data_IF_817424008989
#
_entry.id   IF_817424008989
#
_cell.length_a   1.000
_cell.length_b   1.000
_cell.length_c   1.000
_cell.angle_alpha   90.00
_cell.angle_beta   90.00
_cell.angle_gamma   90.00
#
_symmetry.space_group_name_H-M   'P 1'
#
loop_
_entity.id
_entity.type
_entity.pdbx_description
1 polymer ?
#
# COMPACT_ATOMS: atom_id res chain seq x y z
N UNK A 1 16.86 3.17 12.09
CA UNK A 1 16.81 2.47 10.72
C UNK A 1 16.61 3.88 9.27
N UNK A 2 17.34 4.72 9.03
CA UNK A 2 16.83 5.73 7.77
C UNK A 2 15.66 5.53 6.73
N UNK A 3 14.81 6.46 6.72
CA UNK A 3 13.68 6.12 5.99
C UNK A 3 14.06 6.56 4.14
N UNK A 4 13.65 5.69 3.67
CA UNK A 4 14.52 5.94 1.60
C UNK A 4 14.20 7.38 1.41
N UNK A 5 13.47 8.29 2.06
CA UNK A 5 13.53 9.96 1.98
C UNK A 5 15.07 10.45 2.30
N UNK A 6 15.56 9.80 3.49
CA UNK A 6 16.72 10.18 4.18
C UNK A 6 17.95 9.62 3.69
N UNK A 7 17.47 8.48 3.30
CA UNK A 7 19.33 7.58 1.91
C UNK A 7 19.07 8.80 1.19
N UNK A 8 18.20 8.84 0.55
CA UNK A 8 18.50 9.86 -0.71
C UNK A 8 19.22 10.94 -0.89
N UNK A 9 18.57 11.88 0.59
CA UNK A 9 19.42 13.36 0.78
C UNK A 9 20.94 12.97 1.11
N UNK A 10 21.29 11.66 1.74
CA UNK A 10 23.00 11.63 2.11
C UNK A 10 23.55 10.71 1.36
N UNK A 11 23.06 9.81 0.37
CA UNK A 11 23.68 8.97 -0.70
C UNK A 11 22.53 8.29 -2.02
N UNK A 12 22.64 9.52 -3.00
CA UNK A 12 21.60 10.08 -3.91
C UNK A 12 21.96 8.80 -4.84
N UNK A 13 23.60 8.27 -4.82
CA UNK A 13 23.82 7.62 -5.75
C UNK A 13 24.22 6.21 -5.53
N UNK A 14 23.58 4.81 -6.69
CA UNK A 14 23.53 3.81 -6.70
C UNK A 14 24.55 3.13 -8.06
N UNK A 15 25.24 2.49 -7.10
CA UNK A 15 26.05 1.68 -8.14
C UNK A 15 25.97 0.35 -8.54
N UNK A 16 25.55 -0.63 -9.78
CA UNK A 16 24.95 -1.96 -10.03
C UNK A 16 26.52 -2.65 -9.89
N UNK A 17 26.64 -3.68 -8.76
CA UNK A 17 27.98 -4.49 -8.53
C UNK A 17 27.23 -6.05 -8.75
N UNK A 18 28.36 -6.61 -9.89
CA UNK A 18 28.21 -8.56 -9.55
C UNK A 18 29.14 -9.05 -9.08
N UNK A 19 29.18 -9.90 -8.87
CA UNK A 19 30.28 -11.16 -8.53
C UNK A 19 31.59 -11.16 -9.11
N UNK A 20 31.39 -10.61 -10.49
CA UNK A 20 32.04 -10.81 -11.36
C UNK A 20 32.63 -12.25 -12.24
N UNK A 21 32.23 -13.22 -11.69
CA UNK A 21 32.55 -14.56 -12.12
C UNK A 21 31.77 -15.28 -13.45
N UNK A 22 32.15 -16.16 -14.39
CA UNK A 22 31.81 -16.82 -15.61
C UNK A 22 30.44 -17.06 -15.01
N UNK A 23 29.90 -17.35 -14.44
CA UNK A 23 28.22 -17.07 -14.15
C UNK A 23 27.35 -15.94 -14.51
N UNK A 24 27.93 -14.76 -14.14
CA UNK A 24 27.45 -13.87 -14.22
C UNK A 24 26.94 -13.66 -15.77
N UNK A 25 25.21 -13.26 -16.00
CA UNK A 25 25.04 -13.17 -17.09
C UNK A 25 25.91 -11.88 -18.44
N UNK A 26 26.22 -12.60 -19.42
CA UNK A 26 27.17 -11.12 -20.08
C UNK A 26 26.18 -9.61 -20.39
N UNK A 27 24.91 -9.36 -20.38
CA UNK A 27 24.19 -8.14 -20.05
C UNK A 27 24.37 -7.96 -18.64
N UNK A 28 24.30 -8.29 -17.39
CA UNK A 28 24.50 -8.15 -16.24
C UNK A 28 26.25 -7.59 -15.94
N UNK A 29 27.39 -8.47 -16.36
CA UNK A 29 28.57 -7.60 -16.62
C UNK A 29 29.00 -6.50 -17.17
N UNK A 30 27.74 -6.46 -18.37
CA UNK A 30 28.24 -5.07 -19.20
C UNK A 30 27.57 -4.02 -18.13
N UNK A 31 26.71 -4.06 -17.12
CA UNK A 31 26.13 -2.72 -15.97
C UNK A 31 27.25 -3.28 -15.39
N UNK A 32 28.34 -3.79 -14.49
CA UNK A 32 29.22 -3.81 -13.61
C UNK A 32 29.78 -2.45 -13.51
N UNK A 33 29.59 -2.17 -12.35
CA UNK A 33 29.84 -0.39 -12.01
C UNK A 33 29.46 0.49 -12.43
N UNK A 34 27.88 0.35 -13.25
CA UNK A 34 27.66 1.37 -13.39
C UNK A 34 26.93 2.19 -12.89
N UNK A 35 27.10 3.41 -12.31
CA UNK A 35 26.64 4.09 -11.55
C UNK A 35 25.73 5.35 -12.07
N UNK A 36 24.14 5.40 -11.10
CA UNK A 36 23.34 6.50 -11.73
C UNK A 36 22.67 6.83 -10.18
N UNK A 37 21.85 8.39 -10.74
CA UNK A 37 21.52 8.82 -9.53
C UNK A 37 19.85 7.80 -9.17
N UNK A 38 19.53 7.66 -7.97
CA UNK A 38 18.53 6.46 -7.36
C UNK A 38 17.40 7.03 -7.77
N UNK A 39 16.99 7.91 -8.65
CA UNK A 39 15.65 8.59 -9.15
C UNK A 39 15.62 8.31 -10.58
N UNK A 40 16.97 7.73 -11.07
CA UNK A 40 16.76 7.07 -12.84
C UNK A 40 15.50 6.06 -12.46
N UNK A 41 15.46 6.32 -14.04
CA UNK A 41 14.27 5.18 -14.05
C UNK A 41 14.85 3.66 -14.87
N UNK A 42 16.17 3.94 -15.08
CA UNK A 42 16.74 2.03 -15.36
C UNK A 42 16.39 1.37 -13.28
N UNK A 43 16.72 2.12 -12.85
CA UNK A 43 16.52 1.28 -11.64
C UNK A 43 15.08 1.03 -11.17
N UNK A 44 14.04 0.96 -12.35
CA UNK A 44 12.59 0.69 -11.92
C UNK A 44 12.25 -1.32 -12.61
N UNK A 45 13.50 -1.41 -13.28
CA UNK A 45 13.54 -2.94 -13.86
C UNK A 45 14.80 -3.81 -13.68
N UNK A 46 15.92 -2.52 -14.05
CA UNK A 46 17.19 -3.12 -13.19
C UNK A 46 17.78 -3.31 -12.18
N UNK A 47 16.69 -3.30 -10.74
CA UNK A 47 17.11 -3.28 -9.16
C UNK A 47 17.11 -5.06 -9.04
N UNK A 48 18.32 -5.16 -8.83
CA UNK A 48 18.66 -6.78 -8.71
C UNK A 48 17.72 -6.95 -7.31
N UNK A 49 17.31 -8.72 -7.22
CA UNK A 49 17.30 -9.62 -8.36
C UNK A 49 16.61 -9.19 -9.52
N UNK A 50 17.63 -9.68 -10.47
CA UNK A 50 16.90 -9.11 -12.11
C UNK A 50 16.85 -10.36 -12.54
N UNK A 51 16.87 -11.77 -12.31
CA UNK A 51 16.00 -13.60 -12.33
C UNK A 51 16.51 -14.44 -11.38
N UNK A 52 16.67 -15.75 -12.11
CA UNK A 52 16.93 -16.91 -11.08
C UNK A 52 18.12 -16.58 -10.95
N UNK A 53 18.70 -17.12 -9.93
CA UNK A 53 19.87 -17.34 -9.30
C UNK A 53 20.67 -16.04 -10.03
N UNK A 54 20.33 -14.98 -10.02
CA UNK A 54 20.68 -13.37 -9.76
C UNK A 54 21.58 -13.04 -8.77
N UNK A 55 22.60 -13.08 -8.92
CA UNK A 55 24.09 -12.88 -7.44
C UNK A 55 24.30 -11.11 -7.72
N UNK A 56 23.71 -10.35 -8.53
CA UNK A 56 24.15 -8.78 -8.60
C UNK A 56 23.34 -8.39 -7.26
N UNK A 57 24.02 -7.35 -6.87
CA UNK A 57 23.77 -6.62 -5.70
C UNK A 57 23.70 -4.98 -6.31
N UNK A 58 23.27 -4.05 -5.23
CA UNK A 58 23.71 -2.66 -5.44
C UNK A 58 24.37 -1.60 -4.02
N UNK A 59 24.86 -1.15 -4.63
CA UNK A 59 25.83 -0.41 -3.38
C UNK A 59 25.21 1.02 -3.17
N UNK A 60 25.05 1.38 -2.38
CA UNK A 60 24.42 3.28 -2.31
C UNK A 60 26.17 3.96 -2.02
N UNK A 61 25.65 5.16 -2.34
CA UNK A 61 27.26 5.88 -2.44
C UNK A 61 26.70 7.36 -2.56
N UNK A 62 27.34 7.98 -1.35
CA UNK A 62 26.84 9.12 -0.97
C UNK A 62 28.31 10.41 -1.80
N UNK A 63 27.93 11.70 -2.05
CA UNK A 63 28.86 12.40 -2.57
C UNK A 63 30.23 12.69 -2.59
N UNK A 64 30.31 12.16 -1.55
CA UNK A 64 31.91 12.14 -0.59
C UNK A 64 32.37 10.87 -1.14
N UNK A 65 31.99 9.74 -0.82
CA UNK A 65 32.39 8.98 -1.54
C UNK A 65 32.76 8.86 -2.62
N UNK A 66 31.62 9.55 -3.82
CA UNK A 66 31.95 9.23 -5.48
C UNK A 66 33.29 10.46 -5.31
N UNK A 67 33.71 11.33 -4.55
CA UNK A 67 34.88 12.17 -4.78
C UNK A 67 35.81 11.34 -4.38
N UNK A 68 36.40 10.76 -3.43
CA UNK A 68 37.30 10.18 -2.55
C UNK A 68 37.64 8.70 -3.50
N UNK A 69 36.85 8.17 -3.71
CA UNK A 69 36.64 7.14 -4.80
C UNK A 69 37.38 7.51 -6.35
N UNK A 70 36.91 8.50 -6.75
CA UNK A 70 37.10 8.88 -8.06
C UNK A 70 36.17 8.50 -8.96
N UNK A 71 35.53 8.15 -8.61
CA UNK A 71 33.58 7.98 -9.24
C UNK A 71 32.95 8.69 -9.77
N UNK A 72 32.67 8.57 -10.73
CA UNK A 72 31.56 9.56 -11.50
C UNK A 72 30.29 9.00 -11.65
N UNK A 73 29.12 9.76 -11.56
CA UNK A 73 27.63 8.70 -12.35
C UNK A 73 27.84 9.28 -14.06
N UNK A 74 27.18 7.49 -14.48
CA UNK A 74 27.19 7.71 -15.87
C UNK A 74 25.41 8.27 -16.70
N UNK A 75 25.63 7.72 -17.58
CA UNK A 75 24.30 7.93 -17.97
C UNK A 75 23.91 6.47 -18.05
N UNK A 76 22.42 5.77 -18.03
CA UNK A 76 22.02 4.62 -18.02
C UNK A 76 21.81 4.08 -19.79
N UNK A 77 22.06 2.93 -19.71
CA UNK A 77 21.98 1.90 -20.55
C UNK A 77 21.10 2.10 -21.04
N UNK A 78 20.85 1.69 -22.50
CA UNK A 78 19.73 2.11 -23.69
C UNK A 78 18.98 0.88 -23.20
N UNK A 79 17.51 1.10 -22.96
CA UNK A 79 17.09 0.14 -22.43
C UNK A 79 15.95 -0.43 -23.87
N UNK A 80 17.12 -1.52 -24.12
CA UNK A 80 16.09 -2.68 -25.18
C UNK A 80 15.16 -3.81 -24.62
N UNK A 81 13.78 -3.29 -24.77
CA UNK A 81 13.00 -3.94 -24.05
C UNK A 81 11.86 -4.59 -25.62
N UNK A 82 11.56 -5.88 -25.66
CA UNK A 82 10.75 -6.70 -26.53
C UNK A 82 10.31 -7.19 -26.11
N UNK A 83 8.79 -7.38 -26.18
CA UNK A 83 8.10 -8.52 -25.98
C UNK A 83 8.22 -9.85 -26.02
N UNK A 84 7.79 -10.61 -25.22
CA UNK A 84 7.99 -11.99 -25.01
C UNK A 84 7.17 -13.20 -24.79
N UNK A 85 6.62 -13.87 -25.95
CA UNK A 85 5.55 -15.01 -25.55
C UNK A 85 6.04 -15.75 -25.25
N UNK A 86 5.77 -16.84 -24.41
CA UNK A 86 5.54 -18.20 -23.93
C UNK A 86 4.65 -18.96 -25.65
N UNK A 87 5.59 -19.76 -26.38
CA UNK A 87 5.54 -20.13 -26.93
C UNK A 87 4.40 -21.69 -27.15
N UNK A 88 4.36 -22.02 -25.68
CA UNK A 88 3.81 -23.33 -25.38
C UNK A 88 2.31 -22.69 -24.52
N UNK A 89 1.81 -21.70 -24.23
CA UNK A 89 0.84 -21.15 -23.34
C UNK A 89 0.80 -20.24 -24.39
N UNK A 90 1.06 -19.27 -24.87
CA UNK A 90 0.40 -18.13 -26.00
C UNK A 90 0.60 -16.67 -25.36
N UNK A 91 1.38 -17.07 -23.90
CA UNK A 91 0.91 -15.72 -22.99
C UNK A 91 1.99 -14.44 -23.26
N UNK A 92 1.52 -13.59 -23.57
CA UNK A 92 2.52 -12.52 -23.83
C UNK A 92 2.44 -11.66 -23.05
N UNK A 93 4.35 -12.29 -22.09
CA UNK A 93 4.37 -11.42 -21.00
C UNK A 93 5.22 -9.61 -21.93
N UNK A 94 4.49 -8.78 -21.49
CA UNK A 94 4.41 -7.27 -21.66
C UNK A 94 6.49 -6.95 -21.89
N UNK A 95 6.60 -5.20 -22.19
CA UNK A 95 7.91 -5.31 -22.35
C UNK A 95 8.89 -5.86 -21.46
N UNK A 96 9.54 -6.49 -21.64
CA UNK A 96 10.79 -7.10 -20.70
C UNK A 96 12.11 -6.71 -21.55
N UNK A 97 12.64 -5.69 -20.41
CA UNK A 97 14.43 -5.54 -20.70
C UNK A 97 14.91 -6.76 -21.01
N UNK A 98 16.22 -6.60 -21.79
CA UNK A 98 17.15 -7.62 -22.42
C UNK A 98 18.05 -7.24 -20.83
N UNK A 99 18.23 -8.76 -20.51
CA UNK A 99 19.07 -9.05 -19.19
C UNK A 99 18.08 -9.31 -18.67
N UNK A 100 17.04 -8.94 -18.60
CA UNK A 100 15.89 -9.42 -17.37
C UNK A 100 15.19 -10.48 -17.69
N UNK A 101 14.89 -11.38 -16.43
CA UNK A 101 14.11 -12.45 -16.41
C UNK A 101 12.71 -11.85 -16.74
N UNK A 102 11.86 -12.34 -17.36
CA UNK A 102 10.55 -12.45 -16.83
C UNK A 102 9.62 -12.93 -15.64
N UNK A 103 8.47 -11.88 -15.58
CA UNK A 103 8.19 -11.66 -14.33
C UNK A 103 9.77 -11.17 -13.08
N UNK A 104 10.39 -10.23 -13.49
CA UNK A 104 11.42 -10.07 -13.23
C UNK A 104 11.82 -8.44 -13.07
N UNK A 105 10.74 -7.72 -14.28
CA UNK A 105 11.00 -6.65 -14.55
C UNK A 105 10.31 -5.48 -13.85
N UNK A 106 11.10 -5.77 -12.76
CA UNK A 106 9.77 -4.80 -11.40
C UNK A 106 11.25 -4.21 -10.68
N UNK A 107 11.07 -3.26 -9.66
CA UNK A 107 12.15 -2.82 -8.41
C UNK A 107 11.57 -3.40 -7.05
N UNK A 108 12.45 -5.05 -7.13
CA UNK A 108 11.98 -5.53 -5.83
C UNK A 108 12.41 -4.68 -4.56
N UNK A 109 13.08 -3.68 -4.55
CA UNK A 109 12.92 -2.90 -3.20
C UNK A 109 12.18 -1.53 -3.32
N UNK A 110 11.04 -1.49 -4.39
CA UNK A 110 10.08 -0.55 -4.16
C UNK A 110 9.21 -1.80 -4.23
N UNK A 111 8.77 -2.87 -4.85
CA UNK A 111 8.22 -3.95 -4.35
C UNK A 111 7.25 -4.24 -3.24
N UNK A 112 8.16 -4.02 -1.91
CA UNK A 112 8.14 -4.19 -0.59
C UNK A 112 6.99 -3.41 -0.16
N UNK A 113 6.80 -2.36 -0.98
CA UNK A 113 5.64 -1.04 -0.87
C UNK A 113 4.71 -1.78 -1.65
N UNK A 114 3.94 -2.76 -1.29
CA UNK A 114 2.71 -3.14 -2.27
C UNK A 114 2.53 -2.40 -3.18
N UNK A 115 1.93 -2.59 -4.28
CA UNK A 115 1.83 -2.03 -5.89
C UNK A 115 0.10 -0.88 -5.36
N UNK A 116 -0.31 -1.27 -4.12
CA UNK A 116 -1.09 -0.22 -2.91
C UNK A 116 -0.52 0.73 -3.03
N UNK A 117 0.33 0.58 -1.68
CA UNK A 117 0.98 1.87 -1.31
C UNK A 117 1.62 2.89 -2.14
N UNK A 118 2.38 2.39 -3.24
CA UNK A 118 3.04 3.13 -4.35
C UNK A 118 1.87 3.41 -4.94
N UNK A 119 0.72 3.15 -5.69
CA UNK A 119 -0.47 3.91 -6.01
C UNK A 119 -1.20 4.94 -4.97
N UNK A 120 -1.59 4.61 -3.60
CA UNK A 120 -2.02 5.38 -2.88
C UNK A 120 -1.03 6.72 -2.66
N UNK A 121 -0.14 6.68 -2.56
CA UNK A 121 1.08 7.83 -2.73
C UNK A 121 1.04 8.54 -3.78
N UNK A 122 0.76 8.10 -4.91
CA UNK A 122 1.22 8.95 -6.22
C UNK A 122 0.00 9.54 -6.27
N UNK A 123 -1.59 8.99 -5.78
CA UNK A 123 -2.80 9.63 -6.27
C UNK A 123 -2.83 10.56 -5.46
N UNK A 124 -2.73 11.00 -3.93
CA UNK A 124 -2.55 12.10 -3.49
C UNK A 124 -1.72 13.53 -4.09
N UNK A 125 -0.39 12.86 -4.90
CA UNK A 125 0.57 13.82 -5.87
C UNK A 125 0.02 14.00 -7.24
N UNK A 126 -1.03 13.15 -7.14
CA UNK A 126 -1.94 13.96 -8.61
C UNK A 126 -2.37 15.13 -8.71
N UNK A 127 -2.86 15.87 -10.17
CA UNK A 127 -3.47 16.85 -10.40
C UNK A 127 -4.90 16.74 -10.10
N UNK A 128 -5.55 17.69 -9.48
CA UNK A 128 -6.92 17.71 -8.62
C UNK A 128 -8.05 17.18 -10.04
N UNK A 129 -8.01 17.25 -10.91
CA UNK A 129 -8.98 16.35 -12.28
C UNK A 129 -8.51 15.32 -12.36
N UNK A 130 -7.50 14.80 -12.35
CA UNK A 130 -7.07 12.86 -12.63
C UNK A 130 -7.09 12.47 -11.53
N UNK A 131 -6.92 12.75 -10.12
CA UNK A 131 -7.05 12.61 -8.52
C UNK A 131 -8.48 12.62 -8.82
N UNK A 132 -9.46 13.10 -8.82
CA UNK A 132 -10.78 12.93 -8.42
C UNK A 132 -10.93 11.45 -9.24
N UNK A 133 -11.00 11.29 -10.75
CA UNK A 133 -11.34 10.36 -11.62
C UNK A 133 -10.58 8.99 -11.34
N UNK A 134 -9.10 8.88 -10.95
CA UNK A 134 -8.46 7.96 -10.73
C UNK A 134 -8.79 7.34 -8.79
N UNK A 135 -8.95 7.82 -7.73
CA UNK A 135 -9.51 8.14 -6.77
C UNK A 135 -10.96 7.58 -6.60
N UNK A 136 -11.95 8.01 -7.46
CA UNK A 136 -13.29 8.11 -7.46
C UNK A 136 -14.16 6.55 -7.68
N UNK A 137 -13.27 5.76 -8.30
CA UNK A 137 -13.07 4.39 -8.76
C UNK A 137 -12.56 3.23 -7.54
N UNK A 138 -12.73 3.56 -6.62
CA UNK A 138 -12.40 2.75 -4.95
C UNK A 138 -12.95 1.96 -5.19
N UNK A 139 -13.91 1.38 -5.64
CA UNK A 139 -14.88 0.20 -6.09
C UNK A 139 -14.45 -1.32 -6.79
N UNK A 140 -13.33 0.10 -7.93
CA UNK A 140 -12.82 -1.59 -8.89
C UNK A 140 -11.87 -1.91 -8.21
N UNK A 141 -10.91 -0.98 -7.16
CA UNK A 141 -9.85 -1.28 -6.21
C UNK A 141 -10.17 -2.91 -5.11
N UNK A 142 -11.44 -2.71 -4.90
CA UNK A 142 -11.94 -3.61 -3.75
C UNK A 142 -12.10 -4.69 -4.07
N UNK A 143 -12.52 -5.59 -5.62
CA UNK A 143 -12.44 -6.81 -6.22
C UNK A 143 -11.13 -7.27 -6.09
N UNK A 144 -9.69 -6.01 -5.79
CA UNK A 144 -7.99 -6.83 -5.99
C UNK A 144 -8.01 -7.35 -4.25
N UNK A 145 -8.80 -6.39 -3.54
CA UNK A 145 -8.17 -6.91 -2.52
C UNK A 145 -9.14 -7.41 -1.15
N UNK A 146 -10.34 -7.80 -1.99
CA UNK A 146 -11.54 -8.95 -1.35
C UNK A 146 -10.88 -10.35 -1.33
N UNK A 147 -10.55 -10.93 -1.96
CA UNK A 147 -9.99 -12.47 -1.96
C UNK A 147 -8.77 -12.45 -1.07
N UNK A 148 -7.94 -12.20 -1.19
CA UNK A 148 -6.38 -11.98 -0.69
C UNK A 148 -6.69 -11.17 0.74
N UNK A 149 -7.50 -10.60 1.17
CA UNK A 149 -7.56 -10.36 2.24
C UNK A 149 -8.56 -11.29 3.43
N UNK A 150 -9.25 -11.62 2.64
CA UNK A 150 -10.82 -12.55 3.28
C UNK A 150 -9.56 -14.11 3.78
N UNK A 151 -9.11 -14.11 2.99
CA UNK A 151 -7.78 -15.60 2.91
C UNK A 151 -7.26 -15.42 3.98
N UNK A 152 -6.27 -14.07 4.07
CA UNK A 152 -5.42 -13.47 4.93
C UNK A 152 -6.12 -13.34 6.45
N UNK A 153 -7.31 -12.65 6.63
CA UNK A 153 -8.02 -12.64 7.55
C UNK A 153 -8.58 -14.40 8.17
N UNK A 154 -8.63 -15.37 7.48
CA UNK A 154 -9.21 -16.39 7.89
C UNK A 154 -8.16 -16.74 8.75
N UNK A 155 -6.85 -17.02 7.98
CA UNK A 155 -5.92 -17.15 8.71
C UNK A 155 -5.33 -16.65 9.89
N UNK A 156 -5.51 -15.27 10.35
CA UNK A 156 -4.86 -14.87 11.13
C UNK A 156 -6.53 -15.06 12.19
N UNK A 157 -7.51 -14.95 12.07
CA UNK A 157 -8.35 -15.59 13.14
C UNK A 157 -8.15 -17.01 13.68
N UNK A 158 -7.36 -17.87 12.72
CA UNK A 158 -7.05 -18.91 13.47
C UNK A 158 -5.88 -19.38 14.25
N UNK A 159 -5.27 -18.27 14.49
CA UNK A 159 -4.12 -17.81 14.92
C UNK A 159 -4.24 -17.19 16.40
N UNK A 160 -2.69 -17.81 17.47
CA UNK A 160 -2.65 -16.80 18.64
C UNK A 160 -1.56 -15.91 18.78
N UNK A 161 -1.21 -16.01 17.70
CA UNK A 161 0.11 -14.76 17.70
C UNK A 161 0.23 -13.93 16.62
N UNK A 162 0.74 -12.55 16.95
CA UNK A 162 0.36 -11.79 16.38
C UNK A 162 1.86 -12.01 15.27
N UNK A 163 1.95 -11.58 14.38
CA UNK A 163 3.11 -11.83 13.18
C UNK A 163 3.77 -10.27 12.55
N UNK A 164 2.87 -8.91 13.23
CA UNK A 164 2.93 -7.91 12.62
C UNK A 164 2.55 -7.42 11.41
N UNK A 165 1.79 -8.50 10.41
CA UNK A 165 1.38 -8.06 9.32
C UNK A 165 0.49 -7.22 8.86
N UNK A 166 0.84 -6.64 7.88
CA UNK A 166 -0.31 -5.12 7.48
C UNK A 166 -0.46 -5.64 6.09
N UNK A 167 -2.00 -5.37 5.69
CA UNK A 167 -2.62 -5.20 4.66
C UNK A 167 -3.40 -4.51 3.72
N UNK A 168 -3.71 -3.86 3.07
CA UNK A 168 -4.16 -2.73 2.71
C UNK A 168 -5.68 -3.36 2.39
N UNK A 169 -6.65 -2.55 2.64
CA UNK A 169 -8.00 -2.75 2.70
C UNK A 169 -9.04 -2.11 1.45
N UNK A 170 -8.64 -0.65 1.13
CA UNK A 170 -8.81 0.31 0.35
C UNK A 170 -7.92 1.67 0.58
N UNK A 171 -9.07 2.57 -0.42
CA UNK A 171 -8.48 4.05 -0.62
C UNK A 171 -9.27 4.84 0.51
N UNK A 172 -8.96 5.42 0.49
CA UNK A 172 -9.92 7.14 0.91
C UNK A 172 -10.47 7.79 -0.29
N UNK A 173 -11.34 8.00 -0.44
CA UNK A 173 -12.26 8.41 -1.32
C UNK A 173 -12.24 9.95 -1.30
N UNK A 174 -11.89 10.33 -2.81
CA UNK A 174 -11.70 11.96 -2.61
C UNK A 174 -12.53 12.89 -1.91
N UNK A 175 -13.98 12.94 -2.03
CA UNK A 175 -14.38 12.98 -1.00
C UNK A 175 -14.25 13.33 0.62
N UNK A 176 -13.22 12.54 0.63
CA UNK A 176 -12.81 12.28 2.19
C UNK A 176 -11.97 12.56 2.59
N UNK A 177 -10.84 13.23 1.54
CA UNK A 177 -9.41 13.46 1.31
C UNK A 177 -9.23 14.80 1.50
N UNK A 178 -10.54 15.54 0.48
CA UNK A 178 -11.10 17.00 0.19
C UNK A 178 -11.38 17.14 1.80
N UNK A 179 -12.36 16.47 2.37
CA UNK A 179 -13.05 16.67 3.73
C UNK A 179 -11.66 16.72 4.98
N UNK A 180 -10.76 16.21 4.82
CA UNK A 180 -9.80 15.66 5.44
C UNK A 180 -8.82 17.12 5.74
N UNK A 181 -8.82 17.44 4.52
CA UNK A 181 -7.97 18.65 4.25
C UNK A 181 -8.47 20.10 4.77
N UNK A 182 -10.15 20.50 4.73
CA UNK A 182 -10.44 21.56 5.40
C UNK A 182 -10.66 20.79 6.97
N UNK A 183 -10.33 19.96 7.33
CA UNK A 183 -10.44 20.08 8.80
C UNK A 183 -8.63 19.65 9.16
N UNK A 184 -7.93 20.33 8.41
CA UNK A 184 -6.56 20.74 8.47
C UNK A 184 -5.59 19.60 8.36
N UNK A 185 -6.31 18.41 8.00
CA UNK A 185 -5.30 17.05 8.09
C UNK A 185 -5.20 16.72 6.84
N UNK A 186 -3.77 16.58 6.06
CA UNK A 186 -3.24 16.16 4.49
C UNK A 186 -3.01 14.98 4.84
N UNK A 187 -3.51 13.99 4.46
CA UNK A 187 -2.48 12.41 4.08
C UNK A 187 -1.63 12.27 3.35
N UNK A 188 -0.74 11.88 4.06
CA UNK A 188 0.19 11.49 3.21
C UNK A 188 0.21 10.03 1.95
N UNK A 189 -0.99 9.72 2.29
CA UNK A 189 -1.20 8.42 1.08
C UNK A 189 -2.89 8.40 1.21
N UNK A 190 -3.50 8.25 0.16
CA UNK A 190 -4.78 7.69 0.37
C UNK A 190 -5.53 6.19 0.74
N UNK A 191 -3.92 5.10 1.27
CA UNK A 191 -4.27 3.55 1.71
C UNK A 191 -4.98 3.46 2.36
N UNK A 192 -5.52 2.53 2.59
CA UNK A 192 -6.07 2.23 4.25
C UNK A 192 -5.82 0.70 4.48
N UNK A 193 -5.35 0.77 5.53
CA UNK A 193 -4.36 0.03 6.13
C UNK A 193 -5.30 -0.81 6.96
N UNK A 194 -4.75 -2.39 7.27
CA UNK A 194 -5.12 -3.00 8.88
C UNK A 194 -3.74 -3.94 9.37
N UNK A 195 -3.85 -4.19 10.61
CA UNK A 195 -2.55 -5.00 11.32
C UNK A 195 -3.44 -6.54 11.49
N UNK A 196 -2.93 -7.17 11.46
CA UNK A 196 -2.80 -8.34 12.67
C UNK A 196 -3.51 -8.15 13.69
N UNK A 197 -2.66 -7.79 14.50
CA UNK A 197 -2.77 -7.31 16.15
C UNK A 197 -4.45 -6.46 15.88
N UNK A 198 -4.68 -5.79 14.86
CA UNK A 198 -5.64 -5.22 14.89
C UNK A 198 -7.34 -6.02 14.42
N UNK A 199 -6.75 -6.35 13.42
CA UNK A 199 -8.06 -7.37 13.61
C UNK A 199 -8.32 -8.20 14.44
N UNK A 200 -7.26 -9.02 15.14
CA UNK A 200 -7.70 -9.72 16.20
C UNK A 200 -7.92 -8.69 17.55
N UNK A 201 -7.88 -7.79 18.28
CA UNK A 201 -8.46 -7.25 19.13
C UNK A 201 -10.04 -6.72 18.65
N UNK A 202 -10.10 -6.77 17.51
CA UNK A 202 -11.73 -6.39 16.94
C UNK A 202 -12.45 -7.96 17.28
N UNK A 203 -11.97 -8.70 17.16
CA UNK A 203 -12.31 -10.34 17.23
C UNK A 203 -12.86 -10.81 18.72
N UNK A 204 -12.13 -10.30 19.44
CA UNK A 204 -11.92 -10.21 20.45
C UNK A 204 -12.89 -9.52 22.11
N UNK A 205 -13.88 -10.57 22.15
CA UNK A 205 -15.22 -9.60 22.53
C UNK A 205 -14.69 -8.81 23.96
N UNK A 206 -15.46 -7.98 23.94
CA UNK A 206 -15.62 -6.38 24.37
C UNK A 206 -16.86 -6.71 25.65
N UNK A 207 -17.78 -7.09 25.26
CA UNK A 207 -19.16 -6.81 26.78
C UNK A 207 -18.88 -8.05 28.02
N UNK A 208 -18.49 -7.56 28.91
CA UNK A 208 -18.72 -8.15 29.84
C UNK A 208 -20.14 -9.41 30.15
N UNK A 209 -21.10 -8.45 29.64
CA UNK A 209 -22.34 -8.91 29.71
C UNK A 209 -22.68 -10.26 28.48
N UNK A 210 -22.38 -10.25 27.58
CA UNK A 210 -22.97 -10.77 26.05
C UNK A 210 -21.67 -11.52 25.51
N UNK A 211 -19.98 -11.65 26.25
CA UNK A 211 -19.35 -12.43 25.79
C UNK A 211 -18.87 -12.19 24.47
N UNK A 212 -19.16 -11.28 23.53
CA UNK A 212 -19.59 -11.39 21.98
C UNK A 212 -18.52 -10.12 22.11
N UNK A 213 -17.99 -10.29 20.47
CA UNK A 213 -17.57 -9.29 19.69
C UNK A 213 -18.42 -8.36 19.66
N UNK A 214 -18.03 -6.82 19.57
CA UNK A 214 -18.94 -5.75 19.04
C UNK A 214 -19.40 -5.79 17.33
N UNK A 215 -18.40 -6.52 16.32
CA UNK A 215 -19.47 -7.14 14.93
C UNK A 215 -18.91 -8.12 15.03
N UNK A 216 -19.59 -8.90 14.20
CA UNK A 216 -19.86 -10.06 13.57
C UNK A 216 -18.25 -10.73 12.50
N UNK A 217 -17.68 -11.95 13.19
CA UNK A 217 -16.91 -12.12 11.81
C UNK A 217 -16.58 -12.11 11.17
N UNK A 218 -18.34 -12.75 10.39
CA UNK A 218 -17.84 -11.93 8.43
C UNK A 218 -18.21 -11.07 8.28
N UNK A 219 -18.82 -9.76 8.79
CA UNK A 219 -18.39 -8.11 8.71
C UNK A 219 -16.98 -7.85 8.53
N UNK A 220 -16.03 -8.80 9.61
CA UNK A 220 -14.96 -8.29 9.37
C UNK A 220 -14.18 -9.10 8.18
N UNK A 221 -14.40 -10.20 8.35
CA UNK A 221 -13.59 -10.95 6.67
C UNK A 221 -13.91 -10.32 5.38
N UNK A 222 -15.32 -9.46 5.45
CA UNK A 222 -15.83 -8.79 4.49
C UNK A 222 -15.41 -7.04 4.56
N UNK A 223 -14.51 -7.20 5.34
CA UNK A 223 -14.22 -5.30 5.38
C UNK A 223 -14.37 -4.81 4.52
N UNK A 224 -12.71 -5.01 3.02
CA UNK A 224 -12.46 -4.21 1.97
C UNK A 224 -14.24 -3.93 1.29
N UNK A 225 -14.77 -4.85 0.71
CA UNK A 225 -16.54 -4.93 0.72
C UNK A 225 -17.13 -3.75 0.95
N UNK A 226 -17.07 -3.57 2.46
CA UNK A 226 -17.67 -2.38 3.07
C UNK A 226 -16.94 -1.01 3.35
N UNK A 227 -15.83 -1.09 3.19
CA UNK A 227 -14.81 0.23 2.33
C UNK A 227 -15.23 0.86 1.23
N UNK A 228 -15.83 0.11 -0.08
CA UNK A 228 -15.75 -0.34 -1.02
C UNK A 228 -17.38 1.00 -1.87
N UNK A 229 -18.01 0.10 -0.99
CA UNK A 229 -19.92 0.35 -0.85
C UNK A 229 -20.15 0.37 0.13
N UNK A 230 -19.73 1.90 0.62
CA UNK A 230 -20.29 1.95 2.44
C UNK A 230 -21.63 2.41 1.78
N UNK A 231 -22.47 2.53 3.39
CA UNK A 231 -23.72 3.24 3.19
C UNK A 231 -23.55 4.76 3.64
N UNK A 232 -22.76 5.10 4.16
CA UNK A 232 -22.23 6.32 4.75
C UNK A 232 -20.77 6.54 5.20
N UNK A 233 -19.90 7.61 4.87
CA UNK A 233 -18.71 8.33 5.08
C UNK A 233 -19.02 9.55 6.22
N UNK A 234 -18.48 9.21 7.63
CA UNK A 234 -18.59 10.37 8.21
C UNK A 234 -17.47 10.35 8.80
N UNK A 235 -17.35 11.51 9.21
CA UNK A 235 -16.39 12.38 10.03
C UNK A 235 -16.80 12.78 11.61
N UNK A 236 -15.96 11.82 12.51
CA UNK A 236 -15.61 12.17 13.88
C UNK A 236 -15.11 13.36 14.54
N UNK A 237 -16.41 14.19 14.90
CA UNK A 237 -15.26 15.51 15.15
C UNK A 237 -14.72 15.38 16.44
N UNK A 238 -14.87 14.41 17.64
CA UNK A 238 -14.06 14.50 18.81
C UNK A 238 -12.89 13.72 18.64
N UNK A 239 -12.92 12.49 17.68
CA UNK A 239 -11.31 11.67 17.81
C UNK A 239 -10.84 12.10 16.73
N UNK A 240 -11.37 13.29 15.55
CA UNK A 240 -11.36 13.67 14.19
C UNK A 240 -10.61 12.46 13.18
N UNK A 241 -11.06 11.40 13.30
CA UNK A 241 -11.16 10.39 12.13
C UNK A 241 -12.72 10.06 11.34
N UNK A 242 -12.11 9.24 10.32
CA UNK A 242 -12.74 8.74 9.60
C UNK A 242 -14.05 7.52 10.11
N UNK A 243 -15.23 7.54 9.82
CA UNK A 243 -16.14 6.21 9.44
C UNK A 243 -16.68 5.87 8.41
N UNK A 244 -16.57 4.87 8.24
CA UNK A 244 -17.55 3.94 7.37
C UNK A 244 -18.47 3.33 7.73
N UNK A 245 -19.72 3.61 7.68
CA UNK A 245 -21.37 2.95 7.78
C UNK A 245 -21.62 1.73 7.04
N UNK A 246 -21.68 1.33 6.92
CA UNK A 246 -22.71 -0.31 6.45
C UNK A 246 -23.75 -1.04 7.31
N UNK A 247 -24.76 -1.43 6.22
CA UNK A 247 -25.59 -2.28 6.54
C UNK A 247 -25.48 -3.57 7.07
N UNK A 248 -26.23 -3.81 8.14
CA UNK A 248 -25.83 -5.11 8.49
C UNK A 248 -27.38 -5.82 8.31
N UNK A 249 -27.27 -7.32 7.92
CA UNK A 249 -28.00 -8.19 7.41
C UNK A 249 -28.93 -7.85 8.89
N UNK A 250 -30.63 -8.19 8.54
CA UNK A 250 -31.39 -8.07 9.72
C UNK A 250 -31.27 -7.24 10.62
N UNK A 251 -30.41 -6.50 10.61
CA UNK A 251 -30.84 -5.12 11.37
C UNK A 251 -30.86 -3.43 11.21
N UNK A 252 -32.52 -3.50 11.03
CA UNK A 252 -32.65 -1.97 10.08
C UNK A 252 -32.22 -0.81 11.09
N UNK A 253 -32.56 -0.69 12.43
CA UNK A 253 -32.14 0.06 13.19
C UNK A 253 -30.84 0.41 13.81
N UNK A 254 -29.86 -0.75 13.47
CA UNK A 254 -28.46 -0.43 13.55
C UNK A 254 -27.84 -0.73 12.32
N UNK A 255 -26.28 0.17 12.52
CA UNK A 255 -25.28 -0.12 11.33
C UNK A 255 -23.85 -0.92 11.77
N UNK A 256 -22.92 -1.43 11.32
CA UNK A 256 -21.87 -1.81 11.21
C UNK A 256 -20.84 -0.19 11.15
N UNK A 257 -20.00 -0.29 11.72
CA UNK A 257 -18.69 0.79 11.49
C UNK A 257 -17.58 0.17 11.70
N UNK A 258 -16.74 1.34 10.26
CA UNK A 258 -15.45 0.46 10.66
C UNK A 258 -14.42 2.20 11.11
N UNK A 259 -13.61 2.51 11.73
CA UNK A 259 -12.69 3.83 12.46
C UNK A 259 -11.64 3.70 11.47
N UNK A 260 -11.48 4.80 11.11
CA UNK A 260 -9.90 4.57 10.20
C UNK A 260 -9.60 6.45 10.75
N UNK A 261 -8.44 5.62 11.47
CA UNK A 261 -7.65 7.04 11.96
C UNK A 261 -6.62 7.50 10.43
N UNK A 262 -6.59 8.84 10.12
CA UNK A 262 -5.24 9.09 9.09
C UNK A 262 -4.05 9.54 9.41
N UNK A 263 -3.13 9.33 8.72
CA UNK A 263 -1.62 9.49 8.90
C UNK A 263 -1.46 8.85 10.06
N UNK A 264 -2.19 7.59 10.24
CA UNK A 264 -2.23 6.71 11.67
C UNK A 264 0.22 6.33 11.58
N UNK A 265 0.92 6.39 12.30
CA UNK A 265 2.41 6.38 12.79
C UNK A 265 1.79 5.06 12.96
N UNK A 266 2.83 4.17 12.39
CA UNK A 266 3.00 2.76 12.70
C UNK A 266 4.87 2.65 12.51
N UNK A 267 5.13 2.34 13.34
CA UNK A 267 7.06 1.91 13.12
C UNK A 267 7.54 3.68 12.42
N UNK A 268 7.85 2.53 11.20
CA UNK A 268 8.32 3.68 10.35
C UNK A 268 7.53 4.37 9.19
N UNK A 269 6.45 3.80 9.17
CA UNK A 269 5.29 4.01 7.72
C UNK A 269 4.23 4.82 8.53
N UNK A 270 3.79 5.33 7.67
CA UNK A 270 2.47 6.54 8.22
C UNK A 270 1.47 5.59 7.07
N UNK A 271 0.39 6.12 7.30
CA UNK A 271 -0.96 5.05 5.92
C UNK A 271 -2.27 5.64 7.35
N UNK A 272 -2.63 5.72 6.64
CA UNK A 272 -4.04 5.80 7.18
C UNK A 272 -4.28 4.37 7.65
N UNK A 273 -5.23 4.49 8.74
CA UNK A 273 -5.32 2.87 9.35
C UNK A 273 -6.73 2.56 10.13
N UNK A 274 -7.11 1.00 9.90
CA UNK A 274 -7.94 0.63 10.58
C UNK A 274 -8.05 0.53 12.56
N UNK A 275 -8.56 1.04 12.84
CA UNK A 275 -8.01 1.32 14.30
C UNK A 275 -9.50 0.54 15.14
N UNK A 276 -10.88 0.07 15.02
CA UNK A 276 -11.42 -0.24 15.54
C UNK A 276 -12.73 -0.38 14.56
N UNK A 277 -14.04 -1.72 15.18
CA UNK A 277 -14.78 -1.25 14.38
C UNK A 277 -15.90 -2.21 15.51
N UNK A 278 -17.03 -1.72 15.03
CA UNK A 278 -18.25 -2.01 16.40
C UNK A 278 -19.96 -1.79 14.89
N UNK A 279 -20.65 -1.73 16.28
CA UNK A 279 -22.10 -1.96 15.66
C UNK A 279 -22.87 -0.72 16.33
N UNK A 280 -23.08 0.35 15.62
CA UNK A 280 -24.23 1.80 16.78
C UNK A 280 -25.62 1.96 16.13
N UNK A 281 -26.52 2.25 16.72
CA UNK A 281 -27.72 2.68 16.23
C UNK A 281 -27.76 3.69 15.61
N UNK A 282 -28.66 3.72 14.18
CA UNK A 282 -28.44 4.35 13.51
C UNK A 282 -29.25 6.22 13.63
N UNK A 283 -29.76 6.07 14.87
CA UNK A 283 -29.95 7.48 15.57
C UNK A 283 -28.84 8.29 16.52
N UNK A 284 -27.68 7.29 17.01
CA UNK A 284 -26.34 7.83 17.79
C UNK A 284 -25.09 8.45 16.21
N UNK A 285 -25.34 7.73 15.22
CA UNK A 285 -24.82 8.00 13.83
C UNK A 285 -25.10 9.32 13.58
N UNK A 286 -26.76 9.75 13.64
CA UNK A 286 -27.36 11.12 12.60
C UNK A 286 -27.21 12.14 13.63
N UNK A 287 -26.30 11.98 15.07
CA UNK A 287 -25.97 13.12 16.00
C UNK A 287 -25.14 14.12 15.73
N UNK A 288 -25.46 15.00 15.52
CA UNK A 288 -24.81 16.31 14.66
C UNK A 288 -23.63 16.66 15.20
N UNK A 289 -23.59 16.59 16.70
CA UNK A 289 -22.32 17.29 17.07
C UNK A 289 -21.56 15.92 17.52
N UNK A 290 -21.88 15.07 17.22
CA UNK A 290 -20.59 14.24 16.90
C UNK A 290 -20.04 13.94 15.97
N UNK A 291 -20.96 13.38 14.59
CA UNK A 291 -20.38 13.53 13.24
C UNK A 291 -21.34 14.11 12.44
N UNK A 292 -20.04 14.09 11.24
CA UNK A 292 -20.76 15.06 9.90
C UNK A 292 -20.44 13.98 9.01
N UNK A 293 -21.73 13.91 8.17
CA UNK A 293 -21.76 13.06 6.76
C UNK A 293 -20.71 13.87 5.46
N UNK A 294 -19.86 13.07 5.52
CA UNK A 294 -18.88 13.36 4.33
C UNK A 294 -19.35 13.07 2.70
N UNK A 295 -20.01 11.60 2.89
CA UNK A 295 -20.44 10.76 1.71
C UNK A 295 -21.84 9.91 1.84
N UNK A 296 -22.09 9.34 1.12
CA UNK A 296 -23.76 8.68 0.88
C UNK A 296 -24.97 9.39 2.40
N UNK A 297 -25.61 8.50 2.86
CA UNK A 297 -26.45 9.12 3.37
C UNK A 297 -26.98 7.58 4.52
N UNK A 298 -27.69 8.04 5.79
CA UNK A 298 -28.15 7.83 7.13
C UNK A 298 -29.32 7.28 7.41
#
# INVERSE_FOLDING_TARGET
MATISTCKKTRPFLQYQTVGDRRVRPEHSAWDNQILHIDDSWWNTHMPPNGWGCRCTVRSLSARQMQRDKLNAGTAPPLEASERINPSTGEIFGNVPKGIDTGWNYNVGKAWLGPEIAFGKKAVQLPDGIRRTVIGNTALFSQVFAKPFEKWANEVVKRDTNRGEIRTVGYINYKTLEHAVTKGIVPEDTTITITDDRLRRMLKPKSRRTGKPLIEVPELLNLPAHLAKPKAILWDNLKNSIVYVFDIKDQSSNAGKFFVSLNFKQKNDISNSIRSAGVSSLSNLKDKNHYEIIDGKL
#
